data_IF_747102348026
#
_entry.id   IF_747102348026
#
_cell.length_a   1.000
_cell.length_b   1.000
_cell.length_c   1.000
_cell.angle_alpha   90.00
_cell.angle_beta   90.00
_cell.angle_gamma   90.00
#
_symmetry.space_group_name_H-M   'P 1'
#
loop_
_entity.id
_entity.type
_entity.pdbx_description
1 polymer ?
#
# COMPACT_ATOMS: atom_id res chain seq x y z
N UNK A 1 -31.01 24.55 -6.06
CA UNK A 1 -29.68 23.40 -5.39
C UNK A 1 -29.83 22.25 -5.62
N UNK A 2 -29.32 22.63 -6.84
CA UNK A 2 -29.10 21.37 -7.65
C UNK A 2 -27.40 21.00 -8.19
N UNK A 3 -27.27 21.77 -8.46
CA UNK A 3 -25.89 22.01 -9.63
C UNK A 3 -24.49 21.78 -8.51
N UNK A 4 -24.21 22.59 -7.30
CA UNK A 4 -23.61 22.61 -6.37
C UNK A 4 -23.39 21.00 -5.72
N UNK A 5 -24.00 20.59 -5.20
CA UNK A 5 -24.39 19.39 -5.00
C UNK A 5 -23.68 18.37 -6.24
N UNK A 6 -23.90 18.21 -6.96
CA UNK A 6 -23.91 17.31 -7.98
C UNK A 6 -22.09 17.58 -8.29
N UNK A 7 -21.54 18.30 -8.19
CA UNK A 7 -19.90 19.00 -8.46
C UNK A 7 -19.56 18.54 -7.54
N UNK A 8 -19.95 18.57 -6.18
CA UNK A 8 -19.38 17.69 -4.95
C UNK A 8 -18.90 16.94 -4.63
N UNK A 9 -20.19 15.95 -5.12
CA UNK A 9 -20.68 14.46 -5.20
C UNK A 9 -19.32 13.81 -6.30
N UNK A 10 -18.49 15.06 -7.21
CA UNK A 10 -17.69 14.48 -8.54
C UNK A 10 -16.17 14.55 -7.70
N UNK A 11 -15.72 15.52 -6.83
CA UNK A 11 -14.71 16.11 -6.09
C UNK A 11 -14.47 15.16 -5.14
N UNK A 12 -15.73 15.01 -4.42
CA UNK A 12 -15.66 13.97 -3.14
C UNK A 12 -16.37 12.74 -3.38
N UNK A 13 -15.99 11.98 -4.35
CA UNK A 13 -16.32 10.32 -4.39
C UNK A 13 -15.32 9.81 -3.10
N UNK A 14 -15.98 9.72 -2.11
CA UNK A 14 -15.06 8.95 -1.33
C UNK A 14 -15.58 7.48 -1.59
N UNK A 15 -14.51 6.94 -2.28
CA UNK A 15 -14.65 5.31 -2.06
C UNK A 15 -15.76 4.61 -0.87
N UNK A 16 -16.69 4.28 -1.00
CA UNK A 16 -17.48 3.36 -0.29
C UNK A 16 -16.82 2.75 0.07
N UNK A 17 -15.93 2.28 1.51
CA UNK A 17 -15.07 1.63 2.30
C UNK A 17 -16.21 0.44 2.63
N UNK A 18 -16.21 -0.34 0.99
CA UNK A 18 -17.40 -1.99 1.68
C UNK A 18 -16.12 -2.34 2.18
N UNK A 19 -16.04 -2.18 3.36
CA UNK A 19 -15.68 -3.23 3.91
C UNK A 19 -15.84 -4.92 3.45
N UNK A 20 -14.56 -5.42 2.98
CA UNK A 20 -14.63 -6.44 2.06
C UNK A 20 -15.07 -7.88 3.14
N UNK A 21 -15.41 -7.75 4.33
CA UNK A 21 -15.29 -9.23 5.30
C UNK A 21 -15.78 -10.21 4.25
N UNK A 22 -14.83 -10.94 4.18
CA UNK A 22 -15.01 -12.55 3.71
C UNK A 22 -15.99 -13.38 3.56
N UNK A 23 -16.77 -13.44 2.85
CA UNK A 23 -18.24 -13.72 3.12
C UNK A 23 -17.37 -15.50 3.47
N UNK A 24 -18.13 -16.20 4.34
CA UNK A 24 -17.97 -16.79 5.20
C UNK A 24 -18.64 -18.39 3.54
N UNK A 25 -19.15 -18.15 3.18
CA UNK A 25 -19.81 -18.67 1.59
C UNK A 25 -18.98 -19.46 0.60
N UNK A 26 -17.69 -20.19 0.89
CA UNK A 26 -16.57 -20.37 -0.28
C UNK A 26 -15.89 -21.47 -0.46
N UNK A 27 -15.18 -21.58 -1.26
CA UNK A 27 -14.21 -22.53 -1.20
C UNK A 27 -13.13 -21.46 -1.42
N UNK A 28 -12.26 -22.28 0.08
CA UNK A 28 -11.60 -21.61 1.22
C UNK A 28 -10.27 -21.65 0.03
N UNK A 29 -10.48 -22.31 -0.77
CA UNK A 29 -9.60 -22.28 -1.87
C UNK A 29 -8.79 -21.36 -2.76
N UNK A 30 -10.15 -20.53 -2.99
CA UNK A 30 -10.13 -19.27 -3.62
C UNK A 30 -10.05 -18.31 -2.91
N UNK A 31 -8.69 -17.96 -2.35
CA UNK A 31 -8.52 -16.06 -2.00
C UNK A 31 -7.93 -15.27 -3.21
N UNK A 32 -7.96 -15.71 -4.49
CA UNK A 32 -7.42 -14.86 -5.20
C UNK A 32 -8.00 -13.69 -5.44
N UNK A 33 -9.33 -13.52 -5.12
CA UNK A 33 -10.82 -12.06 -5.83
C UNK A 33 -10.26 -11.41 -4.21
N UNK A 34 -9.95 -11.95 -3.32
CA UNK A 34 -10.37 -11.25 -1.80
C UNK A 34 -8.90 -10.86 -1.61
N UNK A 35 -7.22 -11.45 -2.33
CA UNK A 35 -5.68 -11.04 -2.30
C UNK A 35 -6.17 -9.94 -3.08
N UNK A 36 -6.94 -10.25 -4.43
CA UNK A 36 -6.50 -9.05 -5.18
C UNK A 36 -7.25 -7.89 -5.04
N UNK A 37 -8.27 -7.61 -4.04
CA UNK A 37 -9.17 -6.46 -3.57
C UNK A 37 -8.37 -5.88 -2.40
N UNK A 38 -7.78 -6.51 -1.53
CA UNK A 38 -6.78 -6.17 -0.81
C UNK A 38 -5.59 -5.55 -0.94
N UNK A 39 -4.99 -6.01 -1.60
CA UNK A 39 -3.78 -5.51 -2.12
C UNK A 39 -3.92 -3.93 -3.09
N UNK A 40 -5.21 -3.90 -3.42
CA UNK A 40 -5.80 -2.60 -4.27
C UNK A 40 -6.07 -1.49 -3.22
N UNK A 41 -6.44 -1.98 -1.89
CA UNK A 41 -6.63 -1.03 -1.12
C UNK A 41 -5.67 -0.78 0.00
N UNK A 42 -4.63 -1.69 -0.09
CA UNK A 42 -2.98 -1.81 0.48
C UNK A 42 -2.37 -0.54 -0.27
N UNK A 43 -2.50 -0.91 -1.63
CA UNK A 43 -2.07 0.64 -2.87
C UNK A 43 -2.36 1.55 -2.54
N UNK A 44 -3.68 1.90 -2.43
CA UNK A 44 -4.63 3.11 -1.83
C UNK A 44 -3.78 3.80 -0.67
N UNK A 45 -3.65 2.83 0.13
CA UNK A 45 -3.30 3.66 1.52
C UNK A 45 -1.36 3.90 1.50
N UNK A 46 -1.25 2.81 0.93
CA UNK A 46 0.41 2.94 0.56
C UNK A 46 1.15 4.23 0.08
N UNK A 47 0.22 4.69 -1.30
CA UNK A 47 0.18 5.73 -1.65
C UNK A 47 -0.49 7.24 -1.03
N UNK A 48 -1.05 7.46 -0.29
CA UNK A 48 -2.06 8.32 0.42
C UNK A 48 -2.16 8.07 1.68
N UNK A 49 -1.84 7.61 2.71
CA UNK A 49 -1.40 7.22 3.88
C UNK A 49 0.49 7.05 4.61
N UNK A 50 0.56 7.29 5.28
CA UNK A 50 1.80 7.44 6.08
C UNK A 50 1.82 6.27 7.11
N UNK A 51 1.27 5.63 7.06
CA UNK A 51 1.29 4.26 8.17
C UNK A 51 2.08 3.19 7.72
N UNK A 52 1.56 2.92 6.55
CA UNK A 52 1.74 1.77 5.81
C UNK A 52 3.12 1.58 5.27
N UNK A 53 3.39 2.39 4.41
CA UNK A 53 5.01 3.21 3.84
C UNK A 53 5.63 3.08 5.38
N UNK A 54 5.76 3.42 6.88
CA UNK A 54 6.32 3.42 7.92
C UNK A 54 6.33 2.22 8.31
N UNK A 55 5.43 1.18 8.37
CA UNK A 55 5.62 -0.14 8.70
C UNK A 55 6.35 -0.90 7.66
N UNK A 56 6.34 -0.75 6.79
CA UNK A 56 7.05 -1.21 5.68
C UNK A 56 8.61 -0.86 5.53
N UNK A 57 8.72 0.31 6.06
CA UNK A 57 10.02 0.91 6.29
C UNK A 57 11.08 0.10 7.77
N UNK A 58 10.12 0.40 8.28
CA UNK A 58 10.40 -0.59 9.88
C UNK A 58 10.61 -1.72 9.68
N UNK A 59 9.58 -2.74 8.85
CA UNK A 59 10.24 -4.12 8.60
C UNK A 59 11.75 -4.10 7.91
N UNK A 60 11.97 -3.57 6.84
CA UNK A 60 12.61 -3.32 5.53
C UNK A 60 14.38 -3.29 7.01
N UNK A 61 13.84 -2.08 7.93
CA UNK A 61 15.05 -2.15 8.75
C UNK A 61 15.28 -3.30 9.56
N UNK A 62 14.34 -3.75 10.41
CA UNK A 62 14.57 -5.10 11.05
C UNK A 62 15.22 -6.29 10.77
N UNK A 63 14.82 -6.41 9.29
CA UNK A 63 15.16 -7.16 9.01
C UNK A 63 16.71 -7.92 8.10
N UNK A 64 16.53 -6.23 7.46
CA UNK A 64 17.75 -6.54 6.52
C UNK A 64 19.04 -5.59 7.73
N UNK A 65 18.37 -4.40 8.20
CA UNK A 65 19.31 -3.54 9.12
C UNK A 65 20.35 -2.78 8.31
N UNK A 66 21.89 -2.86 8.53
CA UNK A 66 23.29 -2.50 8.09
C UNK A 66 23.67 -3.20 6.92
N UNK A 67 22.67 -4.66 6.14
CA UNK A 67 22.69 -5.12 5.28
C UNK A 67 23.46 -6.73 5.83
N UNK A 68 23.08 -7.70 4.84
CA UNK A 68 23.63 -9.20 4.73
C UNK A 68 25.41 -9.46 4.56
N UNK A 69 25.75 -9.69 5.50
CA UNK A 69 26.84 -10.35 5.12
C UNK A 69 27.16 -11.79 5.17
N UNK A 70 27.88 -12.15 4.14
CA UNK A 70 28.12 -13.80 3.63
C UNK A 70 29.49 -14.40 3.75
N UNK A 71 30.07 -15.40 4.63
CA UNK A 71 31.16 -15.49 5.01
C UNK A 71 31.29 -16.82 4.68
N UNK A 72 32.23 -17.14 4.02
CA UNK A 72 32.45 -18.52 3.91
C UNK A 72 33.27 -19.33 4.80
N UNK A 73 33.17 -20.40 5.33
CA UNK A 73 33.96 -21.16 6.50
C UNK A 73 34.22 -22.84 5.38
N UNK A 74 35.32 -22.36 4.50
CA UNK A 74 35.67 -24.01 4.20
C UNK A 74 37.33 -24.34 5.13
N UNK A 75 38.24 -24.98 4.61
CA UNK A 75 39.33 -25.57 5.19
C UNK A 75 40.47 -24.26 4.69
N UNK A 76 40.28 -23.67 3.63
CA UNK A 76 41.63 -23.00 2.87
C UNK A 76 40.82 -21.84 2.92
N UNK A 77 41.86 -20.94 3.55
CA UNK A 77 41.29 -19.36 3.75
C UNK A 77 41.70 -18.97 2.20
N UNK A 78 42.37 -19.26 1.35
CA UNK A 78 42.27 -18.48 -0.10
C UNK A 78 40.65 -18.90 -1.39
N UNK A 79 40.52 -20.08 -0.58
CA UNK A 79 39.19 -20.51 -1.36
C UNK A 79 38.42 -19.38 -1.04
N UNK A 80 38.37 -18.85 0.58
CA UNK A 80 37.11 -18.49 1.39
C UNK A 80 37.22 -16.78 1.12
N UNK A 81 38.32 -16.09 0.56
CA UNK A 81 38.44 -15.39 0.17
C UNK A 81 37.85 -15.09 -1.28
N UNK A 82 38.52 -15.88 -2.03
CA UNK A 82 38.46 -16.01 -3.60
C UNK A 82 36.18 -16.22 -3.62
N UNK A 83 35.85 -17.26 -2.66
CA UNK A 83 34.09 -17.06 -2.92
C UNK A 83 33.92 -15.90 -2.37
N UNK A 84 33.89 -15.19 -1.08
CA UNK A 84 33.64 -13.65 -0.34
C UNK A 84 33.63 -13.09 -1.96
N UNK A 85 35.04 -12.98 -2.66
CA UNK A 85 34.84 -11.72 -3.08
C UNK A 85 34.08 -11.60 -4.69
N UNK A 86 33.43 -13.25 -4.83
CA UNK A 86 32.85 -13.55 -6.00
C UNK A 86 31.32 -12.71 -5.74
N UNK A 87 31.04 -13.32 -4.11
CA UNK A 87 29.60 -13.42 -3.95
C UNK A 87 29.13 -11.03 -3.77
N UNK A 88 30.66 -10.77 -3.32
CA UNK A 88 30.37 -8.96 -3.24
C UNK A 88 30.78 -8.51 -4.59
N UNK A 89 31.29 -9.05 -5.32
CA UNK A 89 31.24 -8.92 -6.81
C UNK A 89 29.65 -8.77 -7.19
N UNK A 90 28.87 -10.18 -7.28
CA UNK A 90 27.48 -10.00 -7.97
C UNK A 90 26.77 -9.93 -6.90
N UNK A 91 26.43 -9.39 -5.82
CA UNK A 91 26.02 -8.26 -5.42
C UNK A 91 25.92 -6.81 -5.26
N UNK A 92 26.58 -6.10 -6.50
CA UNK A 92 26.68 -4.99 -6.75
C UNK A 92 25.32 -5.06 -7.85
N UNK A 93 24.67 -3.94 -7.96
CA UNK A 93 23.85 -3.20 -8.99
C UNK A 93 23.89 -3.68 -10.01
N UNK A 94 24.81 -3.88 -10.64
CA UNK A 94 24.91 -3.89 -11.94
C UNK A 94 24.89 -5.40 -12.22
N UNK A 95 25.53 -7.06 -11.16
CA UNK A 95 25.33 -7.98 -11.41
C UNK A 95 24.19 -8.87 -10.73
N UNK A 96 23.58 -8.33 -9.69
CA UNK A 96 23.06 -8.51 -8.66
C UNK A 96 21.19 -9.31 -9.99
N UNK A 97 20.83 -8.45 -10.21
CA UNK A 97 19.28 -8.47 -10.41
C UNK A 97 19.60 -8.04 -12.55
N UNK A 98 18.42 -8.31 -12.97
CA UNK A 98 18.21 -8.35 -14.70
C UNK A 98 17.96 -7.10 -14.89
N UNK A 99 17.11 -6.23 -14.30
CA UNK A 99 17.27 -4.70 -14.55
C UNK A 99 18.01 -3.75 -14.17
N UNK A 100 19.57 -4.30 -13.73
CA UNK A 100 20.12 -3.64 -12.94
C UNK A 100 19.92 -2.29 -12.15
N UNK A 101 19.10 -2.41 -11.39
CA UNK A 101 18.11 -1.11 -10.68
C UNK A 101 18.62 -1.28 -8.98
N UNK A 102 19.02 -2.64 -8.65
CA UNK A 102 19.16 -2.94 -7.40
C UNK A 102 20.19 -3.57 -7.15
N UNK A 103 20.94 -3.21 -5.86
CA UNK A 103 21.81 -4.15 -5.35
C UNK A 103 21.19 -5.36 -4.49
N UNK A 104 21.94 -6.62 -3.88
CA UNK A 104 21.48 -7.42 -3.63
C UNK A 104 20.20 -6.73 -2.36
N UNK A 105 21.20 -5.94 -1.58
CA UNK A 105 20.05 -5.46 -0.17
C UNK A 105 19.27 -4.74 -0.35
N UNK A 106 19.56 -3.86 -1.57
CA UNK A 106 18.47 -3.04 -2.39
C UNK A 106 16.93 -3.95 -2.83
N UNK A 107 17.27 -5.30 -3.61
CA UNK A 107 16.32 -6.17 -3.92
C UNK A 107 15.75 -6.96 -3.04
N UNK A 108 16.63 -7.22 -2.08
CA UNK A 108 15.91 -7.94 -0.67
C UNK A 108 14.93 -6.66 0.13
N UNK A 109 15.13 -5.29 0.37
CA UNK A 109 14.27 -4.62 0.55
C UNK A 109 13.54 -4.23 -0.56
N UNK A 110 13.29 -4.43 -1.67
CA UNK A 110 11.84 -4.64 -2.53
C UNK A 110 11.14 -5.91 -2.01
N UNK A 111 11.59 -7.13 -2.26
CA UNK A 111 10.83 -8.09 -1.78
C UNK A 111 10.58 -8.47 -0.72
N UNK A 112 10.75 -7.90 0.21
CA UNK A 112 9.94 -7.31 1.70
C UNK A 112 8.70 -6.28 1.54
N UNK A 113 9.36 -5.38 0.58
CA UNK A 113 7.97 -4.60 0.49
C UNK A 113 6.88 -5.15 0.32
N UNK A 114 7.00 -5.77 -1.29
CA UNK A 114 6.38 -6.65 -2.16
C UNK A 114 5.56 -7.33 -1.09
N UNK A 115 6.37 -8.41 -0.52
CA UNK A 115 5.60 -9.25 0.63
C UNK A 115 4.72 -8.24 1.41
N UNK A 116 5.63 -7.71 1.98
CA UNK A 116 4.28 -6.73 3.01
C UNK A 116 3.10 -6.37 2.16
N UNK A 117 3.27 -6.02 0.96
CA UNK A 117 1.87 -5.01 0.23
C UNK A 117 1.24 -6.20 -0.75
N UNK A 118 1.94 -7.10 -0.96
CA UNK A 118 0.79 -8.02 -1.80
C UNK A 118 0.75 -9.76 -0.72
N UNK A 119 1.35 -9.62 -0.21
CA UNK A 119 1.40 -10.92 0.56
C UNK A 119 2.58 -11.94 0.16
N UNK A 120 3.41 -11.48 -1.35
CA UNK A 120 4.59 -12.54 -1.49
C UNK A 120 5.22 -11.76 -2.58
N UNK A 121 5.86 -12.61 -3.09
CA UNK A 121 6.92 -12.37 -4.01
C UNK A 121 7.69 -13.24 -4.65
N UNK A 122 7.50 -13.35 -6.29
CA UNK A 122 8.18 -14.77 -6.98
C UNK A 122 9.88 -14.39 -7.74
N UNK A 123 10.43 -14.70 -7.44
CA UNK A 123 11.97 -14.37 -7.49
C UNK A 123 12.23 -15.83 -8.62
N UNK A 124 12.66 -15.08 -9.83
CA UNK A 124 13.42 -16.23 -10.72
C UNK A 124 14.50 -16.26 -10.86
N UNK A 125 15.24 -17.08 -11.50
CA UNK A 125 16.44 -17.66 -11.32
C UNK A 125 16.80 -17.38 -13.08
N UNK A 126 17.74 -16.41 -13.75
CA UNK A 126 17.75 -16.32 -14.86
C UNK A 126 19.18 -16.80 -14.93
N UNK A 127 19.52 -17.33 -16.24
CA UNK A 127 20.73 -17.84 -16.28
C UNK A 127 21.30 -17.15 -17.95
N UNK A 128 22.44 -16.57 -18.45
CA UNK A 128 22.88 -16.22 -19.24
C UNK A 128 24.28 -15.93 -19.54
N UNK A 129 24.73 -16.21 -20.82
CA UNK A 129 26.15 -16.30 -20.25
C UNK A 129 26.66 -15.46 -21.13
N UNK A 130 26.24 -14.59 -21.75
CA UNK A 130 26.40 -12.62 -21.94
C UNK A 130 26.92 -11.74 -20.88
N UNK A 131 26.69 -12.66 -19.79
CA UNK A 131 26.83 -11.25 -18.87
C UNK A 131 27.67 -11.95 -18.17
N UNK A 132 28.13 -10.80 -17.48
CA UNK A 132 29.58 -10.87 -16.84
C UNK A 132 29.67 -11.99 -15.44
N UNK A 133 28.86 -12.16 -14.64
CA UNK A 133 28.41 -13.36 -13.90
C UNK A 133 26.61 -13.82 -14.52
N UNK A 134 26.89 -14.87 -14.98
CA UNK A 134 25.98 -16.05 -15.43
C UNK A 134 24.61 -16.34 -15.20
N UNK A 135 24.61 -15.29 -14.15
CA UNK A 135 23.63 -15.36 -13.22
C UNK A 135 22.59 -14.19 -12.50
N UNK A 136 21.78 -13.91 -12.76
CA UNK A 136 21.04 -12.78 -12.34
C UNK A 136 19.75 -13.35 -11.82
N UNK A 137 19.12 -12.32 -10.65
CA UNK A 137 17.50 -12.75 -10.05
C UNK A 137 16.64 -12.08 -10.88
N UNK A 138 15.36 -11.92 -10.77
CA UNK A 138 14.44 -11.23 -11.56
C UNK A 138 13.30 -11.61 -10.43
N UNK A 139 13.06 -9.84 -9.87
CA UNK A 139 12.07 -10.36 -8.97
C UNK A 139 10.62 -10.16 -9.97
N UNK A 140 9.54 -10.83 -9.88
CA UNK A 140 8.58 -10.78 -10.48
C UNK A 140 7.17 -10.65 -9.01
N UNK A 141 6.10 -9.98 -9.83
CA UNK A 141 4.59 -9.55 -8.09
C UNK A 141 4.05 -10.65 -8.41
N UNK A 142 3.38 -10.96 -7.71
CA UNK A 142 2.15 -12.14 -7.44
C UNK A 142 0.98 -11.39 -8.67
N UNK A 143 1.14 -10.09 -8.98
CA UNK A 143 0.19 -9.25 -9.75
C UNK A 143 -0.11 -9.87 -11.09
N UNK A 144 1.37 -10.74 -11.15
CA UNK A 144 2.12 -10.75 -12.75
C UNK A 144 1.47 -12.19 -13.04
N UNK A 145 0.70 -13.08 -12.69
CA UNK A 145 0.60 -14.28 -12.37
C UNK A 145 -1.32 -14.31 -13.05
N UNK A 146 -1.31 -15.00 -13.91
CA UNK A 146 -2.63 -15.19 -14.75
C UNK A 146 -3.37 -16.04 -14.15
N UNK A 147 -4.29 -15.44 -13.12
CA UNK A 147 -5.16 -16.01 -12.13
C UNK A 147 -5.99 -16.74 -12.89
N UNK A 148 -6.66 -15.86 -14.27
CA UNK A 148 -7.57 -16.14 -15.19
C UNK A 148 -7.07 -17.83 -15.93
N UNK A 149 -5.86 -18.15 -16.04
CA UNK A 149 -5.97 -19.46 -16.78
C UNK A 149 -5.91 -20.44 -15.79
N UNK A 150 -7.00 -21.44 -16.36
CA UNK A 150 -7.71 -22.64 -15.85
C UNK A 150 -7.69 -23.33 -16.85
N UNK A 151 -7.38 -24.73 -16.79
CA UNK A 151 -7.25 -26.19 -17.66
C UNK A 151 -7.39 -27.48 -16.54
N UNK A 152 -8.71 -27.78 -16.76
CA UNK A 152 -8.75 -29.16 -16.34
C UNK A 152 -8.09 -30.27 -16.39
N UNK A 153 -7.94 -30.22 -17.74
CA UNK A 153 -6.93 -31.42 -18.77
C UNK A 153 -5.49 -30.80 -17.98
N UNK A 154 -4.82 -29.86 -18.38
CA UNK A 154 -3.94 -29.96 -17.76
C UNK A 154 -3.38 -29.91 -16.52
N UNK A 155 -4.24 -29.45 -15.74
CA UNK A 155 -4.43 -29.23 -13.84
C UNK A 155 -3.77 -28.07 -13.85
N UNK A 156 -3.88 -26.90 -14.43
CA UNK A 156 -4.21 -25.48 -14.51
C UNK A 156 -4.93 -25.05 -13.24
N UNK A 157 -5.20 -24.49 -12.25
CA UNK A 157 -5.71 -23.63 -11.24
C UNK A 157 -5.37 -22.32 -11.47
N UNK A 158 -6.20 -20.76 -11.70
CA UNK A 158 -5.60 -19.55 -11.21
C UNK A 158 -4.25 -19.74 -11.40
N UNK A 159 -4.24 -19.75 -12.83
CA UNK A 159 -1.85 -19.69 -13.19
C UNK A 159 -1.05 -20.38 -12.94
N UNK A 160 -1.65 -21.87 -12.37
CA UNK A 160 -0.77 -22.64 -11.16
C UNK A 160 -0.71 -23.96 -12.17
N UNK A 161 -0.03 -24.26 -12.85
CA UNK A 161 0.40 -25.55 -12.75
C UNK A 161 1.28 -26.55 -11.76
N UNK A 162 -0.50 -27.69 -11.32
CA UNK A 162 0.04 -28.94 -10.18
C UNK A 162 0.46 -30.22 -10.89
N UNK A 163 1.04 -30.70 -10.33
CA UNK A 163 0.97 -32.44 -10.68
C UNK A 163 0.26 -33.22 -9.68
N UNK A 164 0.16 -34.35 -9.90
CA UNK A 164 -1.13 -35.30 -9.28
C UNK A 164 -0.91 -34.93 -7.89
N UNK A 165 0.38 -35.02 -7.72
CA UNK A 165 0.34 -34.70 -5.67
C UNK A 165 0.08 -33.59 -5.12
N UNK A 166 -0.47 -32.58 -6.02
CA UNK A 166 -0.63 -31.53 -5.90
C UNK A 166 0.56 -30.35 -5.80
N UNK A 167 1.45 -30.50 -6.22
CA UNK A 167 3.18 -29.91 -6.30
C UNK A 167 2.76 -28.79 -7.56
N UNK A 168 3.19 -27.71 -6.92
CA UNK A 168 3.01 -26.18 -8.31
C UNK A 168 4.72 -26.78 -8.81
N UNK A 169 4.28 -27.09 -10.61
CA UNK A 169 5.40 -27.70 -11.44
C UNK A 169 5.23 -26.43 -12.55
N UNK A 170 4.88 -25.35 -12.52
CA UNK A 170 4.65 -24.34 -13.35
C UNK A 170 3.57 -23.21 -12.90
N UNK A 171 4.17 -21.84 -13.24
CA UNK A 171 3.60 -20.75 -13.04
C UNK A 171 3.49 -20.55 -14.43
N UNK A 172 2.13 -19.72 -14.80
CA UNK A 172 1.71 -18.56 -15.77
C UNK A 172 1.46 -17.15 -15.68
N UNK A 173 2.86 -16.77 -16.03
CA UNK A 173 3.09 -15.19 -15.45
C UNK A 173 2.63 -14.32 -16.77
N UNK A 174 2.17 -13.42 -17.24
CA UNK A 174 1.98 -12.04 -17.71
C UNK A 174 3.68 -11.65 -18.30
N UNK A 175 3.79 -11.49 -19.42
CA UNK A 175 5.22 -11.25 -20.06
C UNK A 175 4.70 -9.42 -19.71
N UNK A 176 4.00 -9.09 -20.06
CA UNK A 176 4.01 -7.12 -19.61
C UNK A 176 3.10 -7.23 -18.55
N UNK A 177 2.87 -5.34 -18.52
CA UNK A 177 1.67 -5.05 -17.41
C UNK A 177 0.62 -5.13 -18.22
N UNK A 178 0.56 -4.74 -19.42
CA UNK A 178 -0.78 -5.12 -20.13
C UNK A 178 -1.44 -6.22 -20.34
N UNK A 179 -0.82 -7.67 -19.37
CA UNK A 179 -1.78 -8.74 -19.01
C UNK A 179 -2.44 -9.51 -20.43
N UNK A 180 -2.02 -9.00 -21.69
CA UNK A 180 -2.32 -9.89 -22.82
C UNK A 180 -2.46 -11.15 -22.97
N UNK A 181 -0.69 -11.61 -22.55
CA UNK A 181 -0.17 -12.88 -22.98
C UNK A 181 0.56 -13.26 -21.66
N UNK A 182 0.59 -14.85 -21.22
CA UNK A 182 0.85 -15.31 -20.50
C UNK A 182 1.97 -16.18 -21.07
N UNK A 183 3.12 -16.65 -20.22
CA UNK A 183 4.38 -17.75 -20.56
C UNK A 183 3.83 -18.03 -18.96
N UNK A 184 4.27 -19.56 -19.84
CA UNK A 184 4.62 -20.58 -18.47
C UNK A 184 6.13 -20.85 -18.29
N UNK A 185 6.37 -20.62 -17.17
CA UNK A 185 7.73 -20.83 -16.13
C UNK A 185 7.60 -21.95 -15.35
N UNK A 186 8.63 -22.47 -15.48
CA UNK A 186 8.94 -23.85 -14.60
C UNK A 186 9.06 -23.48 -13.47
N UNK A 187 8.35 -24.01 -12.39
CA UNK A 187 8.20 -24.04 -10.79
C UNK A 187 9.96 -24.19 -10.23
N UNK A 188 11.13 -25.01 -10.96
CA UNK A 188 12.49 -25.06 -10.70
C UNK A 188 13.13 -23.97 -11.23
N UNK A 189 12.30 -22.71 -12.18
CA UNK A 189 13.36 -21.47 -12.42
C UNK A 189 12.71 -20.67 -11.18
N UNK A 190 11.94 -20.94 -10.21
CA UNK A 190 10.94 -20.06 -9.85
C UNK A 190 11.16 -20.51 -7.96
N UNK A 191 11.93 -19.28 -7.45
CA UNK A 191 11.65 -19.57 -5.78
C UNK A 191 10.07 -18.99 -5.65
N UNK A 192 8.99 -18.90 -5.17
CA UNK A 192 7.86 -18.59 -4.46
C UNK A 192 8.11 -18.16 -3.29
N UNK A 193 7.82 -17.13 -2.19
CA UNK A 193 7.86 -16.98 -1.47
C UNK A 193 6.31 -16.18 -0.76
N UNK A 194 5.75 -16.94 0.14
CA UNK A 194 4.41 -16.49 0.79
C UNK A 194 4.24 -16.25 1.96
N UNK A 195 4.34 -15.28 2.79
CA UNK A 195 4.24 -15.05 3.38
C UNK A 195 2.86 -15.35 4.77
N UNK A 196 2.04 -14.91 4.46
CA UNK A 196 0.55 -15.17 5.43
C UNK A 196 -0.27 -16.38 4.93
N UNK A 197 -0.53 -17.56 5.35
CA UNK A 197 -1.32 -18.65 5.41
C UNK A 197 -2.32 -18.70 6.04
N UNK A 198 -4.19 -18.44 5.18
CA UNK A 198 -4.85 -18.50 5.84
C UNK A 198 -5.06 -20.03 6.22
N UNK A 199 -5.52 -21.22 4.84
CA UNK A 199 -5.51 -22.04 4.85
C UNK A 199 -4.57 -22.98 4.07
N UNK A 200 -4.39 -24.40 4.72
CA UNK A 200 -3.56 -25.37 3.75
C UNK A 200 -3.29 -25.46 1.93
N UNK A 201 -4.60 -25.35 2.05
CA UNK A 201 -4.80 -25.25 0.25
C UNK A 201 -4.64 -23.30 -0.61
N UNK A 202 -4.20 -22.97 0.20
CA UNK A 202 -4.24 -21.98 -0.27
C UNK A 202 -3.11 -22.09 -1.15
N UNK A 203 -2.79 -21.45 -2.47
CA UNK A 203 -2.27 -20.79 -2.99
C UNK A 203 -1.85 -19.59 -3.84
N UNK A 204 -2.40 -18.73 -3.44
CA UNK A 204 -2.57 -17.52 -3.39
C UNK A 204 -2.03 -16.11 -2.20
N UNK A 205 -1.05 -15.94 -2.64
CA UNK A 205 -0.98 -14.97 -1.43
C UNK A 205 -1.74 -13.79 -0.79
N UNK A 206 -1.86 -13.61 0.27
CA UNK A 206 -2.66 -12.69 1.00
C UNK A 206 -1.86 -12.01 1.68
N UNK A 207 -1.64 -10.31 1.93
CA UNK A 207 -0.80 -9.21 2.93
C UNK A 207 -1.21 -9.73 4.18
N UNK A 208 -0.41 -9.98 4.97
CA UNK A 208 -0.84 -9.68 6.23
C UNK A 208 -1.57 -8.51 6.70
N UNK A 209 -1.06 -7.38 6.06
CA UNK A 209 -1.68 -5.91 6.33
C UNK A 209 -3.28 -6.49 6.19
N UNK A 210 -3.65 -7.20 5.34
CA UNK A 210 -4.92 -7.10 4.95
C UNK A 210 -6.17 -7.55 6.35
N UNK A 211 -5.42 -7.80 7.53
CA UNK A 211 -5.94 -7.89 8.60
C UNK A 211 -6.13 -6.32 9.54
N UNK A 212 -5.29 -5.89 9.31
CA UNK A 212 -5.58 -4.28 9.73
C UNK A 212 -5.87 -3.20 8.97
N UNK A 213 -6.86 -3.65 7.85
CA UNK A 213 -7.12 -2.53 6.59
C UNK A 213 -8.67 -2.03 7.57
N UNK A 214 -9.18 -2.90 8.35
CA UNK A 214 -10.60 -2.46 8.75
C UNK A 214 -10.33 -1.30 10.09
N UNK A 215 -9.32 -1.32 10.74
CA UNK A 215 -9.16 -0.90 11.66
C UNK A 215 -7.88 1.03 11.30
N UNK A 216 -7.63 0.26 10.52
CA UNK A 216 -6.78 1.89 9.54
C UNK A 216 -8.13 2.64 9.25
N UNK A 217 -9.25 2.06 8.10
CA UNK A 217 -10.53 2.57 7.46
C UNK A 217 -11.03 3.43 8.31
N UNK A 218 -10.93 2.90 9.83
CA UNK A 218 -11.63 3.61 10.85
C UNK A 218 -10.94 4.41 11.48
N UNK A 219 -9.55 4.36 11.43
CA UNK A 219 -8.84 5.58 12.10
C UNK A 219 -9.00 7.08 10.92
N UNK A 220 -8.54 6.56 9.81
CA UNK A 220 -8.48 7.67 8.93
C UNK A 220 -9.98 8.28 8.73
N UNK A 221 -11.15 7.63 9.23
CA UNK A 221 -12.55 8.27 9.35
C UNK A 221 -12.50 9.00 10.51
N UNK A 222 -12.30 8.40 11.23
CA UNK A 222 -11.77 9.25 12.85
C UNK A 222 -11.51 10.60 12.72
N UNK A 223 -10.35 10.80 12.05
CA UNK A 223 -9.39 11.73 11.72
C UNK A 223 -9.85 12.86 10.87
N UNK A 224 -10.82 12.11 9.79
CA UNK A 224 -11.47 13.10 8.85
C UNK A 224 -12.76 13.85 9.54
N UNK A 225 -13.34 13.26 10.48
CA UNK A 225 -14.36 13.94 11.10
C UNK A 225 -13.94 14.77 12.49
N UNK A 226 -12.69 14.55 12.92
CA UNK A 226 -12.02 15.15 13.94
C UNK A 226 -11.42 16.70 13.73
N UNK A 227 -11.32 16.84 11.94
CA UNK A 227 -10.70 17.99 11.40
C UNK A 227 -11.57 18.54 11.15
N UNK A 228 -12.56 18.04 10.71
CA UNK A 228 -13.96 18.58 9.91
C UNK A 228 -14.73 19.24 11.39
N UNK A 229 -14.87 18.70 12.39
CA UNK A 229 -15.45 19.17 13.49
C UNK A 229 -14.66 20.65 13.88
N UNK A 230 -13.46 20.30 14.12
CA UNK A 230 -12.06 21.36 14.20
C UNK A 230 -12.63 22.46 13.63
N UNK A 231 -12.83 22.49 12.36
CA UNK A 231 -12.87 23.60 10.97
C UNK A 231 -14.11 24.35 11.09
N UNK A 232 -15.70 23.69 11.44
CA UNK A 232 -16.36 23.65 12.08
C UNK A 232 -16.65 24.51 13.21
N UNK A 233 -15.55 24.31 14.22
CA UNK A 233 -15.53 24.81 15.14
C UNK A 233 -15.15 26.50 15.22
N UNK A 234 -13.88 26.39 14.33
CA UNK A 234 -13.07 27.72 14.02
C UNK A 234 -13.77 28.02 13.07
N UNK A 235 -15.08 28.09 12.48
CA UNK A 235 -15.72 29.04 11.42
C UNK A 235 -16.82 29.27 12.09
N UNK A 236 -17.37 28.45 12.90
CA UNK A 236 -18.36 28.97 14.39
C UNK A 236 -17.98 30.07 15.28
N UNK A 237 -16.63 30.12 15.68
CA UNK A 237 -16.14 30.63 16.78
C UNK A 237 -15.84 32.40 15.72
N UNK A 238 -15.64 32.14 14.77
CA UNK A 238 -15.49 33.54 14.04
C UNK A 238 -16.87 34.20 13.47
N UNK A 239 -17.61 33.52 13.53
CA UNK A 239 -19.03 33.82 13.11
C UNK A 239 -19.73 34.60 14.66
N UNK A 240 -19.65 33.74 15.86
CA UNK A 240 -19.99 34.69 16.89
C UNK A 240 -19.63 35.70 17.51
N UNK A 241 -17.94 36.23 17.08
CA UNK A 241 -17.29 37.55 17.19
C UNK A 241 -17.93 38.40 16.18
N UNK A 242 -18.11 38.04 15.35
CA UNK A 242 -18.62 39.48 14.02
C UNK A 242 -20.05 39.58 14.79
N UNK A 243 -20.79 38.39 14.65
CA UNK A 243 -22.06 39.40 15.67
C UNK A 243 -22.05 39.60 17.06
N UNK A 244 -21.27 39.28 17.63
CA UNK A 244 -21.10 40.07 18.95
C UNK A 244 -20.82 41.79 18.66
N UNK A 245 -19.94 41.72 18.00
CA UNK A 245 -19.20 42.98 17.71
C UNK A 245 -20.36 44.02 16.92
N UNK A 246 -21.23 43.38 16.07
CA UNK A 246 -22.28 44.10 15.20
C UNK A 246 -23.29 45.01 16.36
N UNK A 247 -23.32 43.56 17.09
CA UNK A 247 -24.42 43.89 18.06
C UNK A 247 -24.00 45.10 19.44
N UNK A 248 -22.83 44.86 19.80
CA UNK A 248 -22.31 45.79 20.64
C UNK A 248 -22.36 47.11 19.85
N UNK A 249 -21.70 47.27 18.97
CA UNK A 249 -21.26 48.74 18.02
C UNK A 249 -22.77 49.14 17.69
N UNK A 250 -23.65 48.62 17.69
CA UNK A 250 -25.00 48.86 17.42
C UNK A 250 -25.91 49.70 18.57
N UNK A 251 -25.70 48.69 19.77
CA UNK A 251 -25.97 48.92 21.11
C UNK A 251 -25.31 50.40 21.79
N UNK A 252 -23.76 50.51 21.34
CA UNK A 252 -23.05 51.59 21.76
C UNK A 252 -24.11 52.85 20.98
N UNK A 253 -23.69 52.73 19.58
CA UNK A 253 -24.78 53.65 18.22
C UNK A 253 -26.15 54.10 19.11
N UNK A 254 -27.18 53.20 19.87
CA UNK A 254 -28.14 53.31 19.95
C UNK A 254 -28.02 54.43 21.39
N UNK A 255 -26.98 53.89 22.43
CA UNK A 255 -27.05 54.80 23.67
C UNK A 255 -26.31 56.30 23.41
N UNK A 256 -25.22 56.58 22.40
CA UNK A 256 -24.98 57.65 22.17
C UNK A 256 -26.42 58.49 21.23
N UNK A 257 -26.90 58.07 20.52
CA UNK A 257 -28.24 58.68 20.00
C UNK A 257 -29.40 59.05 20.96
N UNK A 258 -29.13 58.19 21.84
CA UNK A 258 -30.38 58.47 23.16
C UNK A 258 -29.42 59.59 24.26
N UNK A 259 -28.48 59.55 24.41
CA UNK A 259 -27.77 60.79 25.35
C UNK A 259 -27.67 62.02 24.67
N UNK A 260 -27.49 61.67 22.97
CA UNK A 260 -27.63 62.89 22.55
C UNK A 260 -28.96 63.63 22.71
N UNK A 261 -30.10 62.79 22.53
CA UNK A 261 -31.15 63.47 22.56
C UNK A 261 -32.09 63.80 23.71
N UNK A 262 -31.10 63.43 24.95
CA UNK A 262 -31.61 63.56 26.69
C UNK A 262 -30.99 65.45 26.85
N UNK A 263 -29.03 65.45 25.56
CA UNK A 263 -29.23 66.88 25.92
C UNK A 263 -29.62 68.12 25.34
N UNK A 264 -29.96 67.50 24.28
CA UNK A 264 -30.99 68.72 23.37
C UNK A 264 -32.11 69.01 24.19
N UNK A 265 -33.24 68.21 25.21
CA UNK A 265 -34.21 68.09 25.59
C UNK A 265 -33.72 69.23 26.88
N UNK A 266 -32.88 68.73 27.17
CA UNK A 266 -32.61 69.63 28.42
C UNK A 266 -32.20 71.23 28.36
N UNK A 267 -31.73 71.82 26.90
CA UNK A 267 -31.28 72.57 26.70
C UNK A 267 -32.60 73.46 26.20
N UNK A 268 -33.61 72.75 25.79
CA UNK A 268 -34.70 73.88 25.37
C UNK A 268 -35.92 73.77 27.04
N UNK A 269 -35.39 73.19 28.37
CA UNK A 269 -36.59 73.59 29.08
C UNK A 269 -35.90 74.70 29.72
N UNK A 270 -34.72 74.76 29.57
CA UNK A 270 -34.08 75.82 30.47
C UNK A 270 -34.01 77.61 29.37
N UNK A 271 -35.26 78.01 28.36
CA UNK A 271 -34.97 79.04 27.58
C UNK A 271 -36.22 79.99 28.36
#
# INVERSE_FOLDING_TARGET
MSVITNLWNLFVGSPKTTHNKAKPDGNVEDFSDFGRKTRTQIAYHNLNGTDIPALIKTAQTGIIGSGISIQSRTKEKETDNSFEDLIREHSKKRNFEVTERFSRDGFLEMCISEVFRKGGVLVRHRYKSSWRIPYKLEAISIDMIDVKKNDIVTRVKNGLRKNIDGAVTGYFIYKDSAKKESIEVKASEISAYMDYWVDISQYTAVSRISQILPELDELLDYQKKELEAATERSQSSAFWHTKLYDTVTDAINELYKNAKISSQVSKETFA
#
